data_IF_607947140086
#
_entry.id   IF_607947140086
#
_cell.length_a   1.000
_cell.length_b   1.000
_cell.length_c   1.000
_cell.angle_alpha   90.00
_cell.angle_beta   90.00
_cell.angle_gamma   90.00
#
_symmetry.space_group_name_H-M   'P 1'
#
loop_
_entity.id
_entity.type
_entity.pdbx_description
1 polymer ?
#
# COMPACT_ATOMS: atom_id res chain seq x y z
N UNK A 1 -2.94 -10.19 20.60
CA UNK A 1 -3.24 -8.54 19.82
C UNK A 1 -2.56 -8.54 18.78
N UNK A 2 -3.14 -7.16 18.38
CA UNK A 2 -3.19 -6.53 16.94
C UNK A 2 -2.98 -5.32 16.52
N UNK A 3 -1.85 -4.73 15.04
CA UNK A 3 -1.82 -3.71 15.37
C UNK A 3 -1.75 -2.78 13.86
N UNK A 4 -2.05 -2.12 13.60
CA UNK A 4 -2.65 -1.35 12.23
C UNK A 4 -2.32 0.52 11.87
N UNK A 5 -2.11 0.84 10.83
CA UNK A 5 -1.43 2.17 10.63
C UNK A 5 -0.36 2.38 10.65
N UNK A 6 0.14 3.77 11.11
CA UNK A 6 1.41 3.85 10.95
C UNK A 6 2.52 3.71 11.87
N UNK A 7 2.34 2.79 13.13
CA UNK A 7 2.69 2.07 14.00
C UNK A 7 3.57 0.95 13.68
N UNK A 8 3.03 0.20 12.04
CA UNK A 8 3.04 -0.86 11.15
C UNK A 8 4.67 -0.53 10.26
N UNK A 9 4.74 0.55 10.34
CA UNK A 9 5.43 1.18 9.06
C UNK A 9 5.40 0.76 7.57
N UNK A 10 4.24 0.56 7.37
CA UNK A 10 4.77 -0.19 6.22
C UNK A 10 3.65 1.27 4.93
N UNK A 11 2.96 1.73 5.28
CA UNK A 11 2.44 2.94 4.34
C UNK A 11 1.96 3.61 5.00
N UNK A 12 1.98 4.73 5.20
CA UNK A 12 1.27 5.87 6.45
C UNK A 12 0.55 6.53 5.48
N UNK A 13 -0.69 6.35 5.63
CA UNK A 13 -1.72 6.72 4.52
C UNK A 13 -3.14 6.36 5.22
N UNK A 14 -4.08 7.51 5.74
CA UNK A 14 -5.36 7.17 6.52
C UNK A 14 -5.87 6.19 5.41
N UNK A 15 -6.46 5.79 4.21
CA UNK A 15 -6.48 5.23 3.44
C UNK A 15 -6.21 3.28 3.31
N UNK A 16 -4.91 3.59 3.70
CA UNK A 16 -4.49 1.98 4.18
C UNK A 16 -4.84 1.68 5.98
N UNK A 17 -4.74 2.43 6.64
CA UNK A 17 -5.25 2.34 7.69
C UNK A 17 -6.25 1.40 7.84
N UNK A 18 -7.73 2.60 8.02
CA UNK A 18 -9.01 2.00 7.65
C UNK A 18 -8.79 0.86 6.22
N UNK A 19 -8.22 0.47 5.04
CA UNK A 19 -8.72 -0.77 4.31
C UNK A 19 -7.47 -2.01 5.64
N UNK A 20 -6.36 -2.08 6.54
CA UNK A 20 -6.11 -2.98 7.20
C UNK A 20 -6.81 -2.98 8.33
N UNK A 21 -7.67 -2.66 8.94
CA UNK A 21 -8.69 -2.23 9.87
C UNK A 21 -9.52 -3.23 9.28
N UNK A 22 -10.37 -2.69 8.53
CA UNK A 22 -11.67 -3.52 7.72
C UNK A 22 -11.54 -4.89 7.40
N UNK A 23 -10.01 -5.26 6.72
CA UNK A 23 -9.92 -6.47 6.23
C UNK A 23 -9.16 -7.31 8.04
N UNK A 24 -8.43 -7.01 8.63
CA UNK A 24 -8.94 -7.25 9.81
C UNK A 24 -9.81 -8.24 10.51
N UNK A 25 -10.93 -6.64 11.12
CA UNK A 25 -12.24 -7.23 11.00
C UNK A 25 -13.06 -8.58 10.58
N UNK A 26 -12.67 -8.65 9.08
CA UNK A 26 -12.86 -9.50 7.79
C UNK A 26 -12.25 -10.89 8.52
N UNK A 27 -11.20 -11.02 8.59
CA UNK A 27 -10.35 -11.96 9.05
C UNK A 27 -10.78 -12.28 11.06
N UNK A 28 -11.01 -11.91 11.60
CA UNK A 28 -11.11 -12.21 13.11
C UNK A 28 -12.27 -12.29 13.32
N UNK A 29 -13.82 -12.11 12.44
CA UNK A 29 -15.39 -11.55 13.04
C UNK A 29 -15.91 -12.07 11.69
N UNK A 30 -15.65 -11.79 10.38
CA UNK A 30 -15.84 -12.52 9.19
C UNK A 30 -16.11 -13.71 8.28
N UNK A 31 -14.97 -14.54 9.03
CA UNK A 31 -14.88 -15.80 8.64
C UNK A 31 -14.25 -15.85 7.39
N UNK A 32 -13.33 -15.03 6.76
CA UNK A 32 -12.24 -14.27 5.80
C UNK A 32 -11.28 -14.76 6.03
N UNK A 33 -10.20 -16.19 6.50
CA UNK A 33 -9.10 -16.47 7.09
C UNK A 33 -7.74 -15.41 6.52
N UNK A 34 -8.00 -15.77 5.03
CA UNK A 34 -7.01 -15.22 4.32
C UNK A 34 -6.99 -13.42 4.01
N UNK A 35 -8.15 -13.03 4.68
CA UNK A 35 -7.98 -11.44 4.15
C UNK A 35 -7.26 -10.27 4.84
N UNK A 36 -6.17 -9.78 3.75
CA UNK A 36 -5.14 -9.22 4.28
C UNK A 36 -5.26 -8.23 3.44
N UNK A 37 -4.38 -6.83 3.42
CA UNK A 37 -3.99 -5.41 2.54
C UNK A 37 -3.08 -6.50 1.67
N UNK A 38 -2.88 -5.70 0.45
CA UNK A 38 -2.08 -6.04 -0.42
C UNK A 38 -1.41 -4.63 -0.56
N UNK A 39 -0.05 -4.42 -0.11
CA UNK A 39 0.62 -3.33 0.37
C UNK A 39 1.60 -2.43 -1.43
N UNK A 40 1.28 -3.36 -2.55
CA UNK A 40 1.92 -3.23 -3.82
C UNK A 40 0.80 -2.23 -4.33
N UNK A 41 1.63 -1.17 -4.83
CA UNK A 41 0.52 -0.20 -5.87
C UNK A 41 -0.69 0.20 -4.78
N UNK A 42 0.02 1.18 -3.83
CA UNK A 42 -0.52 1.88 -2.76
C UNK A 42 -0.43 3.64 -3.94
N UNK A 43 -1.36 4.20 -4.46
CA UNK A 43 -1.59 4.89 -5.32
C UNK A 43 -1.55 6.45 -4.36
N UNK A 44 -0.44 7.32 -4.00
CA UNK A 44 -0.21 8.45 -3.06
C UNK A 44 -0.20 9.63 -4.55
N UNK A 45 -0.56 10.54 -3.67
CA UNK A 45 -0.85 12.49 -3.65
C UNK A 45 -0.50 13.70 -3.30
N UNK A 46 0.56 14.13 -3.77
CA UNK A 46 1.17 15.11 -2.83
C UNK A 46 0.51 16.31 -3.19
N UNK A 47 0.02 16.82 -2.33
CA UNK A 47 -0.73 18.34 -2.09
C UNK A 47 0.18 19.42 -2.63
N UNK A 48 1.22 19.70 -3.64
CA UNK A 48 2.37 20.62 -3.96
C UNK A 48 1.70 21.41 -4.95
N UNK A 49 2.39 22.36 -5.72
CA UNK A 49 1.93 23.43 -6.48
C UNK A 49 2.54 23.47 -8.05
N UNK A 50 2.19 22.64 -9.07
CA UNK A 50 1.14 21.80 -9.07
C UNK A 50 1.15 20.44 -8.73
N UNK A 51 0.01 20.21 -8.06
CA UNK A 51 -0.07 18.63 -7.70
C UNK A 51 0.53 17.50 -8.29
N UNK A 52 1.34 16.51 -7.47
CA UNK A 52 1.89 15.31 -8.09
C UNK A 52 0.74 14.02 -7.40
N UNK A 53 1.09 13.27 -8.48
CA UNK A 53 0.46 11.33 -8.29
C UNK A 53 1.53 10.27 -8.49
N UNK A 54 1.51 9.41 -7.91
CA UNK A 54 2.21 8.53 -7.97
C UNK A 54 1.83 7.11 -7.57
N UNK A 55 2.11 5.98 -8.03
CA UNK A 55 1.56 4.53 -8.12
C UNK A 55 2.67 3.61 -8.74
N UNK A 56 3.01 2.77 -8.18
CA UNK A 56 3.95 1.63 -8.57
C UNK A 56 5.30 1.94 -8.43
N UNK A 57 6.15 1.83 -9.40
CA UNK A 57 7.79 1.52 -9.20
C UNK A 57 8.09 3.07 -9.68
N UNK A 58 8.88 3.82 -9.54
CA UNK A 58 9.40 4.67 -10.21
C UNK A 58 10.43 3.55 -11.38
N UNK A 59 11.17 4.78 -12.13
CA UNK A 59 11.54 4.11 -13.36
C UNK A 59 12.75 3.82 -13.31
N UNK A 60 13.42 4.12 -12.43
CA UNK A 60 14.86 3.52 -12.02
C UNK A 60 14.35 1.69 -11.21
N UNK A 61 13.56 1.97 -10.13
CA UNK A 61 13.01 0.40 -9.44
C UNK A 61 12.65 -0.01 -10.60
N UNK A 62 12.06 0.22 -11.54
CA UNK A 62 11.40 -0.57 -12.96
C UNK A 62 12.93 -1.45 -13.43
N UNK A 63 13.61 -0.30 -13.76
CA UNK A 63 15.05 -1.09 -14.15
C UNK A 63 15.92 -2.01 -13.53
N UNK A 64 16.11 -2.00 -12.26
CA UNK A 64 16.05 -2.49 -11.46
C UNK A 64 15.80 -4.14 -10.95
N UNK A 65 14.07 -3.88 -11.28
CA UNK A 65 13.38 -5.33 -11.08
C UNK A 65 13.04 -6.14 -12.71
N UNK A 66 12.93 -5.45 -13.71
CA UNK A 66 13.36 -6.25 -15.00
C UNK A 66 14.36 -6.26 -15.84
N UNK A 67 15.40 -5.27 -15.66
CA UNK A 67 16.37 -5.37 -16.43
C UNK A 67 16.23 -4.00 -17.39
N UNK A 68 17.22 -3.69 -18.09
CA UNK A 68 17.22 -2.30 -19.17
C UNK A 68 16.56 -2.90 -20.39
N UNK A 69 16.14 -3.65 -20.97
CA UNK A 69 16.50 -4.72 -22.53
C UNK A 69 14.81 -4.85 -22.16
N UNK A 70 14.10 -5.22 -21.16
CA UNK A 70 12.48 -4.97 -20.75
C UNK A 70 11.71 -4.12 -20.60
N UNK A 71 12.28 -3.02 -20.48
CA UNK A 71 11.40 -1.57 -20.09
C UNK A 71 11.74 -0.29 -21.26
#
# INVERSE_FOLDING_TARGET
IYAIGDVNGKAQLTPVAIAAGRRLADRLYGGMPERRVHYENIPTVVFSHPPIGTVGMTEPEAHEVYGSDEI
#
